data_IF_148186250770
#
_entry.id   IF_148186250770
#
_cell.length_a   1.000
_cell.length_b   1.000
_cell.length_c   1.000
_cell.angle_alpha   90.00
_cell.angle_beta   90.00
_cell.angle_gamma   90.00
#
_symmetry.space_group_name_H-M   'P 1'
#
loop_
_entity.id
_entity.type
_entity.pdbx_description
1 polymer ?
#
# COMPACT_ATOMS: atom_id res chain seq x y z
N UNK A 1 -11.64 2.30 10.57
CA UNK A 1 -12.32 3.51 9.71
C UNK A 1 -10.53 4.24 9.66
N UNK A 2 -9.84 4.75 8.32
CA UNK A 2 -9.09 5.82 8.58
C UNK A 2 -8.94 6.47 9.32
N UNK A 3 -8.00 7.45 9.68
CA UNK A 3 -7.69 8.43 10.39
C UNK A 3 -7.61 9.21 10.01
N UNK A 4 -8.32 10.43 10.27
CA UNK A 4 -8.37 12.00 9.57
C UNK A 4 -6.89 12.51 9.04
N UNK A 5 -6.28 12.51 8.19
CA UNK A 5 -4.68 13.05 8.19
C UNK A 5 -3.81 12.13 8.99
N UNK A 6 -3.78 11.01 8.71
CA UNK A 6 -3.17 9.93 9.52
C UNK A 6 -1.95 10.20 9.89
N UNK A 7 -2.39 10.89 11.05
CA UNK A 7 -1.21 11.29 12.13
C UNK A 7 -0.65 10.81 13.00
N UNK A 8 -1.48 9.49 13.66
CA UNK A 8 -0.66 8.56 14.07
C UNK A 8 0.56 7.69 13.11
N UNK A 9 -0.22 7.02 11.93
CA UNK A 9 0.36 6.33 11.26
C UNK A 9 1.65 7.21 10.55
N UNK A 10 1.56 8.44 10.26
CA UNK A 10 2.98 8.79 10.18
C UNK A 10 3.56 9.14 11.13
N UNK A 11 3.55 9.19 12.11
CA UNK A 11 4.44 9.28 13.71
C UNK A 11 4.80 8.19 13.55
N UNK A 12 4.29 6.79 13.35
CA UNK A 12 4.48 5.59 13.77
C UNK A 12 5.93 5.09 12.73
N UNK A 13 5.45 5.02 11.52
CA UNK A 13 5.92 5.23 10.32
C UNK A 13 7.48 5.51 10.22
N UNK A 14 7.63 7.53 10.39
CA UNK A 14 8.42 8.36 10.81
C UNK A 14 9.41 7.69 11.59
N UNK A 15 8.81 7.08 13.06
CA UNK A 15 9.74 6.29 14.27
C UNK A 15 10.29 4.89 13.81
N UNK A 16 9.52 4.04 12.94
CA UNK A 16 9.71 2.86 12.19
C UNK A 16 11.07 2.77 11.63
N UNK A 17 10.59 3.43 11.01
CA UNK A 17 12.28 3.91 10.01
C UNK A 17 13.40 4.47 10.44
N UNK A 18 13.28 5.76 11.56
CA UNK A 18 14.36 6.12 11.86
C UNK A 18 14.78 4.90 12.99
N UNK A 19 13.98 3.93 13.41
CA UNK A 19 14.91 2.84 14.34
C UNK A 19 15.67 1.59 13.23
N UNK A 20 14.72 1.96 11.98
CA UNK A 20 15.47 0.84 11.21
C UNK A 20 16.74 1.09 10.49
N UNK A 21 16.86 2.64 10.21
CA UNK A 21 18.27 2.97 9.62
C UNK A 21 19.38 3.29 10.69
N UNK A 22 18.73 3.81 11.85
CA UNK A 22 19.74 3.57 13.21
C UNK A 22 20.65 2.42 13.01
N UNK A 23 19.80 0.74 12.88
CA UNK A 23 20.35 -0.65 12.85
C UNK A 23 20.93 -1.14 11.87
N UNK A 24 20.63 -0.53 10.19
CA UNK A 24 21.29 -1.14 9.21
C UNK A 24 21.32 0.27 8.74
N UNK A 25 22.45 1.25 8.57
CA UNK A 25 22.48 2.48 8.11
C UNK A 25 22.62 1.96 6.80
N UNK A 26 23.31 0.85 6.23
CA UNK A 26 23.61 0.71 4.43
C UNK A 26 22.48 0.31 4.08
N UNK A 27 21.06 0.38 4.63
CA UNK A 27 20.23 0.02 3.51
C UNK A 27 19.66 1.81 2.82
N UNK A 28 18.99 1.13 1.52
CA UNK A 28 18.66 2.22 0.50
C UNK A 28 17.46 2.07 0.93
N UNK A 29 16.56 4.15 1.37
CA UNK A 29 15.49 4.11 1.47
C UNK A 29 14.87 4.14 0.11
N UNK A 30 13.57 3.81 -0.60
CA UNK A 30 12.84 4.03 -1.74
C UNK A 30 11.38 3.89 -1.26
N UNK A 31 10.89 5.24 -1.74
CA UNK A 31 9.36 6.13 -1.50
C UNK A 31 8.84 5.72 -2.59
N UNK A 32 7.45 4.68 -2.31
CA UNK A 32 6.96 4.57 -3.49
C UNK A 32 5.45 4.65 -2.90
N UNK A 33 5.28 5.59 -4.01
CA UNK A 33 3.36 5.85 -4.18
C UNK A 33 2.73 6.25 -5.27
N UNK A 34 1.66 6.54 -4.89
CA UNK A 34 0.72 7.24 -6.02
C UNK A 34 1.45 8.15 -6.42
N UNK A 35 0.80 8.97 -7.23
CA UNK A 35 1.12 10.42 -7.70
C UNK A 35 0.03 11.41 -6.67
N UNK A 36 -0.45 11.27 -5.64
CA UNK A 36 -1.09 12.37 -4.75
C UNK A 36 -0.28 13.07 -4.27
N UNK A 37 -0.59 14.49 -4.13
CA UNK A 37 -0.21 15.36 -4.22
C UNK A 37 0.66 15.18 -2.51
N UNK A 38 -0.90 14.61 -1.41
CA UNK A 38 -0.48 14.45 -0.25
C UNK A 38 0.05 13.41 0.25
N UNK A 39 0.15 12.54 -0.69
CA UNK A 39 1.48 12.08 -0.45
C UNK A 39 2.71 12.12 -0.16
N UNK A 40 2.93 12.78 -1.36
CA UNK A 40 4.63 13.47 -1.53
C UNK A 40 5.16 14.72 -0.99
N UNK A 41 3.80 15.17 0.26
CA UNK A 41 3.99 16.55 1.24
C UNK A 41 4.77 15.57 2.38
N UNK A 42 4.38 14.55 2.58
CA UNK A 42 4.74 13.34 3.47
C UNK A 42 5.97 12.48 3.45
N UNK A 43 6.34 12.17 2.10
CA UNK A 43 7.26 11.14 1.73
C UNK A 43 8.63 12.39 1.64
N UNK A 44 8.38 13.12 0.59
CA UNK A 44 9.29 14.60 0.13
C UNK A 44 10.22 15.27 1.50
N UNK A 45 9.21 15.31 2.44
CA UNK A 45 9.62 16.82 3.22
C UNK A 45 9.62 16.24 4.52
N UNK A 46 8.90 15.01 4.97
CA UNK A 46 9.03 14.33 6.68
C UNK A 46 9.98 13.32 6.86
N UNK A 47 10.40 12.67 5.56
CA UNK A 47 11.11 11.33 5.66
C UNK A 47 12.65 11.81 5.44
N UNK A 48 13.56 10.94 5.92
CA UNK A 48 14.81 11.27 5.49
C UNK A 48 14.80 11.19 4.02
N UNK A 49 16.57 11.90 3.35
CA UNK A 49 16.01 11.58 1.61
C UNK A 49 16.39 10.24 1.75
N UNK A 50 15.86 9.68 0.19
CA UNK A 50 15.82 8.31 -0.42
C UNK A 50 15.24 8.68 -1.85
N UNK A 51 15.48 7.50 -2.49
CA UNK A 51 14.58 7.67 -3.81
C UNK A 51 13.20 7.69 -3.86
N UNK A 52 12.28 8.52 -4.65
CA UNK A 52 11.23 8.67 -4.78
C UNK A 52 10.44 8.06 -6.05
N UNK A 53 9.73 7.52 -6.23
CA UNK A 53 8.92 6.51 -7.07
C UNK A 53 7.46 6.95 -7.28
N UNK A 54 7.13 7.75 -8.22
CA UNK A 54 5.77 7.11 -8.37
C UNK A 54 5.19 5.28 -8.91
N UNK A 55 4.16 4.99 -7.98
CA UNK A 55 3.97 3.65 -8.48
C UNK A 55 3.60 3.73 -9.85
N UNK A 56 4.33 2.59 -10.55
CA UNK A 56 4.62 1.83 -12.15
C UNK A 56 3.33 1.69 -12.85
N UNK A 57 2.19 1.03 -11.92
CA UNK A 57 1.17 0.19 -12.72
C UNK A 57 -0.04 1.67 -12.34
N UNK A 58 0.11 2.06 -11.32
CA UNK A 58 -0.78 3.62 -11.02
C UNK A 58 -0.80 4.67 -12.64
N UNK A 59 1.23 5.15 -12.53
CA UNK A 59 1.23 5.85 -13.85
C UNK A 59 0.67 4.92 -14.75
N UNK A 60 0.77 3.77 -15.12
CA UNK A 60 0.22 3.24 -16.39
C UNK A 60 -1.20 3.20 -16.52
N UNK A 61 -2.03 3.11 -15.40
CA UNK A 61 -3.63 3.22 -15.61
C UNK A 61 -3.88 5.22 -15.84
N UNK A 62 -3.05 5.91 -15.61
CA UNK A 62 -3.42 7.19 -15.99
C UNK A 62 -2.98 7.23 -17.27
N UNK A 63 -1.72 6.90 -18.21
CA UNK A 63 -1.07 6.62 -19.58
C UNK A 63 -2.29 5.81 -20.29
N UNK A 64 -3.26 5.01 -20.00
CA UNK A 64 -4.22 4.10 -20.44
C UNK A 64 -4.98 4.62 -21.08
N UNK A 65 -5.78 5.64 -19.74
CA UNK A 65 -6.90 6.87 -19.84
C UNK A 65 -6.63 8.10 -20.62
N UNK A 66 -4.91 8.30 -20.92
CA UNK A 66 -5.01 9.51 -21.98
C UNK A 66 -4.88 9.23 -23.18
N UNK A 67 -4.61 7.98 -23.07
CA UNK A 67 -4.72 7.69 -24.89
C UNK A 67 -6.07 6.94 -25.25
N UNK A 68 -7.10 6.64 -24.10
CA UNK A 68 -8.67 6.49 -24.43
C UNK A 68 -9.22 7.77 -24.78
N UNK A 69 -8.65 8.57 -24.08
CA UNK A 69 -9.05 9.86 -23.98
C UNK A 69 -8.92 10.65 -25.33
N UNK A 70 -7.48 10.39 -25.88
CA UNK A 70 -7.19 10.62 -27.12
C UNK A 70 -7.72 10.07 -28.54
N UNK A 71 -8.09 8.77 -29.00
CA UNK A 71 -7.82 8.04 -29.87
C UNK A 71 -9.28 7.07 -29.62
N UNK A 72 -10.11 7.32 -28.75
CA UNK A 72 -11.79 6.47 -28.36
C UNK A 72 -10.97 5.35 -27.56
N UNK A 73 -12.38 5.38 -26.75
CA UNK A 73 -12.23 4.12 -25.89
C UNK A 73 -11.87 2.65 -25.69
N UNK A 74 -11.11 2.02 -26.05
CA UNK A 74 -10.70 0.48 -26.33
C UNK A 74 -10.91 0.29 -27.54
N UNK A 75 -10.57 1.56 -28.76
CA UNK A 75 -9.95 1.80 -29.82
C UNK A 75 -8.26 1.06 -29.69
N UNK A 76 -8.19 0.19 -30.84
CA UNK A 76 -6.86 -0.27 -31.45
C UNK A 76 -6.27 0.36 -31.16
N UNK A 77 -6.37 1.77 -32.11
CA UNK A 77 -5.05 2.68 -31.94
C UNK A 77 -4.72 3.23 -30.27
N UNK A 78 -5.63 3.40 -29.53
CA UNK A 78 -5.44 3.55 -27.76
C UNK A 78 -4.69 2.22 -27.22
N UNK A 79 -4.74 1.19 -27.75
CA UNK A 79 -4.38 0.05 -27.50
C UNK A 79 -2.89 -0.08 -27.47
N UNK A 80 -2.72 -0.12 -28.79
CA UNK A 80 -1.14 -0.31 -29.67
C UNK A 80 -0.13 0.96 -28.68
N UNK A 81 -1.26 2.60 -28.67
CA UNK A 81 0.06 3.45 -28.05
C UNK A 81 0.05 3.10 -27.21
N UNK A 82 -0.72 2.31 -26.03
CA UNK A 82 -0.77 2.02 -24.29
C UNK A 82 0.18 1.07 -24.35
N UNK A 83 0.33 0.75 -25.12
CA UNK A 83 1.62 -0.68 -25.24
C UNK A 83 2.79 -0.48 -25.32
N UNK A 84 3.05 0.64 -26.56
CA UNK A 84 4.34 1.39 -26.84
C UNK A 84 4.80 2.05 -25.92
N UNK A 85 4.08 3.07 -25.30
CA UNK A 85 4.25 4.52 -24.71
C UNK A 85 4.60 3.62 -23.03
N UNK A 86 3.95 2.58 -22.90
CA UNK A 86 3.74 1.75 -21.24
C UNK A 86 5.09 1.08 -21.39
N UNK A 87 5.90 0.20 -23.10
CA UNK A 87 7.54 -0.33 -22.48
C UNK A 87 8.36 1.49 -22.69
N UNK A 88 8.23 2.27 -23.11
CA UNK A 88 9.12 3.69 -23.47
C UNK A 88 8.99 3.61 -21.59
N UNK A 89 7.83 4.37 -20.98
CA UNK A 89 7.69 4.60 -19.63
C UNK A 89 9.04 3.86 -18.89
N UNK A 90 8.56 2.65 -18.89
CA UNK A 90 9.07 1.78 -17.94
C UNK A 90 10.83 1.62 -18.39
N UNK A 91 10.98 1.24 -19.28
CA UNK A 91 12.12 0.60 -19.75
C UNK A 91 13.24 1.65 -20.37
N UNK A 92 12.59 2.58 -21.06
CA UNK A 92 13.46 3.76 -21.81
C UNK A 92 14.21 5.23 -20.83
N UNK A 93 15.35 5.01 -21.07
CA UNK A 93 16.08 7.13 -20.42
C UNK A 93 15.21 7.69 -20.76
N UNK A 94 14.97 8.43 -19.96
CA UNK A 94 14.31 9.55 -19.76
C UNK A 94 12.78 9.33 -20.25
N UNK A 95 11.98 7.90 -20.37
CA UNK A 95 10.96 7.57 -20.67
C UNK A 95 9.77 8.23 -20.70
N UNK A 96 9.56 9.34 -19.55
CA UNK A 96 8.74 9.92 -18.78
C UNK A 96 8.72 11.33 -19.78
N UNK A 97 9.71 11.84 -20.60
CA UNK A 97 9.65 12.98 -21.31
C UNK A 97 9.17 12.61 -22.55
N UNK A 98 9.20 11.04 -23.70
CA UNK A 98 9.05 10.66 -24.55
C UNK A 98 7.25 10.48 -24.62
N UNK A 99 6.59 10.26 -23.28
CA UNK A 99 5.02 9.77 -22.56
C UNK A 99 4.93 11.37 -22.37
N UNK A 100 5.29 12.41 -22.09
CA UNK A 100 5.21 13.74 -21.80
C UNK A 100 4.69 14.71 -23.38
N UNK A 101 6.32 14.38 -24.38
CA UNK A 101 5.63 15.18 -25.40
C UNK A 101 4.47 14.56 -26.34
N UNK A 102 4.33 13.01 -26.20
CA UNK A 102 3.29 12.41 -27.03
C UNK A 102 1.74 12.75 -26.49
N UNK A 103 1.37 13.25 -25.29
CA UNK A 103 0.83 13.86 -24.82
C UNK A 103 -0.01 15.13 -24.88
N UNK A 104 0.99 16.01 -25.00
CA UNK A 104 0.88 17.13 -25.34
C UNK A 104 0.93 17.72 -26.60
N UNK A 105 1.29 16.81 -27.66
CA UNK A 105 0.90 16.25 -28.99
C UNK A 105 -0.87 16.44 -29.28
N UNK A 106 -1.06 15.03 -28.52
CA UNK A 106 -2.62 14.83 -28.39
C UNK A 106 -3.39 15.58 -27.60
N UNK A 107 -3.14 16.84 -26.90
CA UNK A 107 -3.48 17.99 -26.20
C UNK A 107 -3.89 19.27 -27.29
N UNK A 108 -2.77 18.86 -27.52
CA UNK A 108 -3.01 20.19 -28.65
C UNK A 108 -3.92 19.69 -29.62
N UNK A 109 -4.46 18.49 -30.40
CA UNK A 109 -4.94 18.03 -31.00
C UNK A 109 -6.12 18.01 -30.81
N UNK A 110 -6.83 18.11 -29.31
CA UNK A 110 -7.97 17.48 -28.99
C UNK A 110 -7.87 18.85 -27.44
N UNK A 111 -8.27 19.97 -27.96
CA UNK A 111 -7.72 20.79 -26.56
C UNK A 111 -9.48 21.03 -26.03
N UNK A 112 -10.22 20.73 -26.44
CA UNK A 112 -11.58 20.72 -25.44
C UNK A 112 -11.54 19.43 -24.54
N UNK A 113 -10.89 18.50 -24.88
CA UNK A 113 -10.48 17.36 -23.54
C UNK A 113 -9.63 17.60 -22.60
N UNK A 114 -10.92 18.20 -21.66
CA UNK A 114 -10.05 18.89 -20.29
C UNK A 114 -8.90 17.82 -19.45
N UNK A 115 -10.37 16.60 -19.28
CA UNK A 115 -9.32 15.36 -18.89
C UNK A 115 -8.07 14.65 -19.24
N UNK A 116 -8.05 15.11 -20.57
CA UNK A 116 -6.35 14.68 -21.10
C UNK A 116 -5.31 15.95 -20.48
N UNK A 117 -5.88 17.07 -20.31
CA UNK A 117 -4.75 18.16 -19.30
C UNK A 117 -4.86 17.58 -18.59
N UNK A 118 -5.57 17.28 -17.32
CA UNK A 118 -5.36 16.03 -16.18
C UNK A 118 -4.08 15.18 -15.95
N UNK A 119 -4.26 14.33 -16.97
CA UNK A 119 -3.83 13.41 -17.26
C UNK A 119 -1.97 13.63 -17.83
N UNK A 120 -2.07 14.62 -18.48
CA UNK A 120 -0.86 15.17 -18.87
C UNK A 120 0.28 16.41 -17.94
N UNK A 121 -1.09 16.90 -16.83
CA UNK A 121 -0.39 17.45 -15.58
C UNK A 121 -0.02 16.33 -14.56
N UNK A 122 -0.82 15.46 -14.98
CA UNK A 122 -0.36 14.43 -13.69
C UNK A 122 1.33 13.35 -14.12
N UNK A 123 1.82 13.32 -15.29
CA UNK A 123 2.88 12.90 -15.77
C UNK A 123 3.99 14.62 -15.35
N UNK A 124 3.37 15.24 -15.74
CA UNK A 124 4.75 17.07 -15.70
C UNK A 124 5.07 17.12 -14.15
N UNK A 125 3.99 16.86 -13.16
CA UNK A 125 3.97 16.88 -11.95
C UNK A 125 5.03 16.24 -11.09
N UNK A 126 4.52 14.71 -11.70
CA UNK A 126 5.61 13.57 -10.87
C UNK A 126 7.03 13.07 -11.91
N UNK A 127 7.15 14.26 -12.98
CA UNK A 127 8.33 13.96 -13.80
C UNK A 127 10.21 13.23 -13.61
N UNK A 128 9.75 13.68 -11.93
CA UNK A 128 11.33 13.71 -11.94
C UNK A 128 11.24 12.25 -10.74
N UNK A 129 10.16 11.73 -10.50
CA UNK A 129 9.96 10.36 -9.88
C UNK A 129 9.22 9.21 -10.39
N UNK A 130 9.77 9.30 -12.04
CA UNK A 130 8.92 8.67 -13.05
C UNK A 130 10.52 8.14 -13.54
N UNK A 131 11.48 7.71 -13.29
CA UNK A 131 12.97 7.69 -14.01
C UNK A 131 13.04 5.78 -13.60
N UNK A 132 12.16 5.40 -14.52
CA UNK A 132 11.86 3.99 -13.70
C UNK A 132 13.01 2.57 -14.75
N UNK A 133 14.00 3.68 -15.86
CA UNK A 133 14.61 2.49 -16.10
C UNK A 133 16.28 2.55 -15.24
N UNK A 134 16.23 3.92 -14.94
CA UNK A 134 17.46 4.20 -13.58
C UNK A 134 17.00 3.13 -12.44
N UNK A 135 15.84 3.07 -12.06
CA UNK A 135 15.36 2.24 -10.84
C UNK A 135 15.22 0.88 -11.26
N UNK A 136 14.99 0.77 -12.32
CA UNK A 136 15.38 -0.98 -12.44
C UNK A 136 16.53 -1.63 -12.98
N UNK A 137 17.73 -0.58 -12.93
CA UNK A 137 19.16 -0.82 -13.12
C UNK A 137 19.64 -0.95 -12.14
N UNK A 138 19.50 -0.43 -11.17
CA UNK A 138 20.01 -0.65 -9.75
C UNK A 138 18.47 -1.11 -8.86
N UNK A 139 18.31 -2.28 -9.22
CA UNK A 139 17.26 -2.86 -8.55
C UNK A 139 16.63 -2.76 -7.67
N UNK A 140 15.80 -1.35 -7.73
CA UNK A 140 14.97 -0.50 -6.94
C UNK A 140 13.59 -1.27 -7.61
N UNK A 141 12.85 -0.96 -6.51
CA UNK A 141 11.28 -1.44 -6.64
C UNK A 141 10.72 -0.28 -7.48
N UNK A 142 9.43 -0.06 -8.51
CA UNK A 142 9.03 0.70 -9.31
C UNK A 142 7.58 0.59 -9.14
N UNK A 143 7.10 -0.30 -7.78
CA UNK A 143 5.81 -0.33 -7.71
C UNK A 143 5.60 -0.84 -6.49
N UNK A 144 3.99 -0.77 -5.74
CA UNK A 144 3.63 -0.90 -4.62
C UNK A 144 3.08 -1.93 -4.54
N UNK A 145 2.86 -2.88 -5.42
CA UNK A 145 2.16 -4.24 -6.06
C UNK A 145 1.98 -5.68 -4.36
N UNK A 146 3.54 -5.49 -3.80
CA UNK A 146 3.65 -6.36 -2.80
C UNK A 146 2.64 -5.69 -1.40
N UNK A 147 2.79 -4.23 -1.53
CA UNK A 147 1.73 -3.66 -0.34
C UNK A 147 0.31 -3.66 -0.74
N UNK A 148 -0.24 -3.65 -2.02
CA UNK A 148 -1.45 -3.74 -2.34
C UNK A 148 -1.74 -5.55 -2.00
N UNK A 149 -1.18 -6.23 -2.52
CA UNK A 149 -1.41 -8.39 -2.04
C UNK A 149 -1.33 -8.03 -0.70
N UNK A 150 -0.85 -7.21 0.16
CA UNK A 150 -0.92 -7.40 1.44
C UNK A 150 -1.71 -6.55 2.58
N UNK A 151 -2.46 -5.15 1.51
CA UNK A 151 -3.79 -4.96 2.13
C UNK A 151 -5.17 -5.79 1.51
N UNK A 152 -4.53 -6.20 0.32
CA UNK A 152 -5.44 -7.77 -0.05
C UNK A 152 -5.57 -8.29 1.05
N UNK A 153 -4.81 -9.08 1.24
CA UNK A 153 -4.67 -10.64 2.46
C UNK A 153 -5.46 -10.23 4.29
N UNK A 154 -4.64 -9.14 3.91
CA UNK A 154 -4.62 -8.67 5.54
C UNK A 154 -6.08 -8.11 6.27
N UNK A 155 -6.15 -6.91 4.99
CA UNK A 155 -7.43 -6.12 5.50
C UNK A 155 -8.81 -6.68 4.61
N UNK A 156 -8.52 -6.31 3.76
CA UNK A 156 -9.71 -7.01 2.57
C UNK A 156 -10.83 -7.80 2.84
N UNK A 157 -9.97 -9.37 2.59
CA UNK A 157 -10.31 -10.47 3.08
C UNK A 157 -10.91 -10.73 4.20
N UNK A 158 -10.22 -9.84 5.22
CA UNK A 158 -11.55 -10.32 6.85
C UNK A 158 -12.55 -8.76 7.45
N UNK A 159 -11.96 -8.15 6.87
CA UNK A 159 -12.57 -6.49 7.11
C UNK A 159 -13.55 -6.30 6.21
N UNK A 160 -13.66 -6.82 5.12
CA UNK A 160 -14.88 -6.34 4.04
C UNK A 160 -15.64 -7.58 3.73
N UNK A 161 -15.63 -8.70 4.21
CA UNK A 161 -17.12 -9.62 3.99
C UNK A 161 -18.58 -9.58 5.05
N UNK A 162 -19.45 -9.87 3.79
CA UNK A 162 -20.86 -8.99 4.18
C UNK A 162 -21.27 -9.37 5.68
N UNK A 163 -21.65 -8.47 6.49
CA UNK A 163 -22.63 -8.34 7.99
C UNK A 163 -21.69 -7.65 8.84
N UNK A 164 -20.00 -7.40 8.25
CA UNK A 164 -19.02 -7.16 9.18
C UNK A 164 -18.99 -5.75 9.41
N UNK A 165 -19.67 -5.21 10.85
CA UNK A 165 -19.41 -4.27 11.32
C UNK A 165 -17.70 -3.97 12.73
N UNK A 166 -17.21 -2.84 12.47
CA UNK A 166 -15.76 -2.65 13.23
C UNK A 166 -16.18 -1.06 14.09
N UNK A 167 -15.85 -1.12 15.38
CA UNK A 167 -15.36 -0.35 16.34
C UNK A 167 -14.05 0.25 15.54
N UNK A 168 -12.85 0.61 15.46
CA UNK A 168 -11.67 1.07 15.63
C UNK A 168 -10.81 0.34 16.09
N UNK A 169 -11.06 0.51 17.54
CA UNK A 169 -10.32 -0.51 18.46
C UNK A 169 -10.20 -2.29 18.38
N UNK A 170 -11.35 -2.51 17.70
CA UNK A 170 -11.40 -3.91 17.93
C UNK A 170 -11.30 -4.21 16.06
N UNK A 171 -11.29 -3.20 15.29
CA UNK A 171 -10.87 -3.56 13.71
C UNK A 171 -8.93 -3.77 14.04
N UNK A 172 -8.48 -2.43 14.80
CA UNK A 172 -6.87 -2.20 14.99
C UNK A 172 -6.98 -3.93 15.44
N UNK A 173 -7.20 -4.01 16.10
CA UNK A 173 -7.10 -5.51 17.53
C UNK A 173 -6.84 -6.84 16.24
N UNK A 174 -7.58 -7.00 15.39
CA UNK A 174 -7.92 -7.88 14.39
C UNK A 174 -6.72 -7.89 13.84
N UNK A 175 -6.40 -6.45 13.13
CA UNK A 175 -5.27 -6.20 12.17
C UNK A 175 -3.76 -6.52 12.58
N UNK A 176 -3.78 -6.18 13.75
CA UNK A 176 -2.26 -6.25 14.66
C UNK A 176 -2.36 -7.56 14.58
N UNK A 177 -3.15 -8.61 15.20
CA UNK A 177 -3.16 -10.07 15.44
C UNK A 177 -2.69 -10.16 13.65
N UNK A 178 -3.65 -10.22 13.00
CA UNK A 178 -3.16 -10.94 11.76
C UNK A 178 -2.01 -10.23 11.00
N UNK A 179 -1.56 -8.81 11.32
CA UNK A 179 -0.02 -8.80 10.68
C UNK A 179 0.94 -9.63 11.44
N UNK A 180 0.91 -9.92 12.83
CA UNK A 180 1.96 -10.73 13.35
C UNK A 180 2.22 -12.16 12.66
N UNK A 181 1.17 -12.75 12.67
CA UNK A 181 0.49 -14.00 12.44
C UNK A 181 1.32 -14.33 10.51
N UNK A 182 1.27 -13.69 9.54
CA UNK A 182 1.12 -13.36 8.48
C UNK A 182 2.39 -12.76 7.98
N UNK A 183 3.78 -12.45 9.08
CA UNK A 183 4.49 -11.53 8.82
C UNK A 183 5.69 -12.70 9.53
N UNK A 184 4.85 -14.00 10.39
CA UNK A 184 5.80 -14.78 10.78
C UNK A 184 6.62 -14.63 11.76
N UNK A 185 5.87 -13.46 13.00
CA UNK A 185 5.97 -12.53 14.11
C UNK A 185 5.64 -12.72 14.99
N UNK A 186 4.23 -13.94 15.15
CA UNK A 186 3.38 -14.13 16.39
C UNK A 186 4.00 -14.20 17.33
N UNK A 187 5.11 -15.14 17.50
CA UNK A 187 5.25 -15.57 18.74
C UNK A 187 6.31 -14.23 19.74
N UNK A 188 6.75 -13.68 18.66
CA UNK A 188 7.77 -12.46 19.08
C UNK A 188 6.07 -11.48 19.74
N UNK A 189 6.11 -10.99 18.80
CA UNK A 189 4.56 -10.34 19.33
C UNK A 189 3.99 -10.66 20.34
N UNK A 190 3.40 -11.83 20.49
CA UNK A 190 2.87 -12.33 21.54
C UNK A 190 3.55 -12.24 22.88
N UNK A 191 5.09 -12.40 23.35
CA UNK A 191 5.31 -12.13 24.54
C UNK A 191 5.46 -10.96 25.02
N UNK A 192 5.15 -9.97 24.01
CA UNK A 192 5.39 -8.43 24.34
C UNK A 192 3.56 -8.31 24.93
N UNK A 193 2.44 -8.68 23.62
CA UNK A 193 1.11 -8.72 23.99
C UNK A 193 0.79 -9.35 25.65
N UNK A 194 1.62 -10.57 25.97
CA UNK A 194 1.12 -11.13 27.16
C UNK A 194 2.06 -10.65 28.96
N UNK A 195 2.81 -10.08 28.89
CA UNK A 195 3.56 -8.99 29.82
C UNK A 195 2.16 -7.65 29.78
N UNK A 196 1.79 -7.40 28.55
CA UNK A 196 0.87 -5.95 28.95
C UNK A 196 -0.91 -6.35 29.12
N UNK A 197 -1.23 -7.52 28.74
CA UNK A 197 -2.82 -8.23 28.95
C UNK A 197 -2.58 -9.30 29.59
N UNK A 198 -2.05 -9.21 30.79
CA UNK A 198 -1.95 -10.54 31.98
C UNK A 198 -3.45 -9.97 32.98
N UNK A 199 -4.35 -10.99 32.80
CA UNK A 199 -4.92 -11.01 34.10
C UNK A 199 -4.93 -11.74 34.87
N UNK A 200 -4.74 -11.33 36.53
CA UNK A 200 -4.89 -11.98 37.57
C UNK A 200 -5.87 -12.67 37.44
N UNK A 201 -5.93 -14.45 37.25
CA UNK A 201 -6.66 -15.18 38.02
C UNK A 201 -6.35 -15.50 39.32
N UNK A 202 -7.65 -15.82 40.01
CA UNK A 202 -7.15 -16.06 41.52
C UNK A 202 -8.09 -17.26 41.34
N UNK A 203 -7.36 -18.48 41.80
CA UNK A 203 -7.77 -20.06 41.23
C UNK A 203 -8.60 -19.65 42.90
N UNK A 204 -9.84 -19.90 42.34
CA UNK A 204 -11.09 -20.00 43.57
C UNK A 204 -11.26 -21.72 44.00
N UNK A 205 -10.65 -21.78 44.89
CA UNK A 205 -10.37 -23.42 45.73
C UNK A 205 -11.50 -24.07 44.48
N UNK A 206 -11.32 -25.43 44.92
CA UNK A 206 -12.27 -26.22 44.43
C UNK A 206 -13.89 -26.62 45.41
N UNK A 207 -14.00 -25.51 46.36
CA UNK A 207 -15.20 -25.74 46.96
C UNK A 207 -16.20 -25.10 46.48
N UNK A 208 -15.68 -23.86 45.38
CA UNK A 208 -17.15 -23.51 44.46
C UNK A 208 -17.37 -23.91 43.23
N UNK A 209 -16.40 -24.76 42.82
CA UNK A 209 -16.61 -25.83 41.41
C UNK A 209 -17.56 -26.79 41.85
N UNK A 210 -18.86 -26.58 41.23
CA UNK A 210 -20.26 -27.32 40.79
C UNK A 210 -19.81 -27.85 39.71
N UNK A 211 -18.84 -29.74 39.72
CA UNK A 211 -18.83 -30.75 38.63
C UNK A 211 -20.05 -30.43 37.72
N UNK A 212 -19.85 -30.66 36.47
CA UNK A 212 -20.74 -31.01 35.63
C UNK A 212 -21.57 -32.15 36.08
N UNK A 213 -23.06 -32.36 36.59
CA UNK A 213 -23.92 -33.51 37.37
C UNK A 213 -23.23 -34.53 36.20
N UNK A 214 -22.51 -35.55 36.12
CA UNK A 214 -21.91 -36.72 34.79
C UNK A 214 -23.93 -37.62 35.53
N UNK A 215 -24.42 -37.66 34.44
CA UNK A 215 -25.21 -38.39 34.39
C UNK A 215 -25.41 -40.13 34.52
N UNK A 216 -25.86 -40.39 35.72
CA UNK A 216 -25.43 -42.03 35.88
C UNK A 216 -26.06 -42.89 34.81
N UNK A 217 -25.08 -43.05 33.74
CA UNK A 217 -25.13 -43.80 32.47
C UNK A 217 -23.60 -43.96 31.70
N UNK A 218 -22.58 -43.46 31.85
CA UNK A 218 -21.64 -43.77 31.48
C UNK A 218 -20.44 -44.47 32.12
N UNK A 219 -20.60 -45.24 32.89
CA UNK A 219 -20.24 -45.92 33.99
C UNK A 219 -20.97 -47.60 33.79
N UNK A 220 -20.90 -47.74 32.22
CA UNK A 220 -21.22 -49.79 32.27
C UNK A 220 -20.55 -49.73 30.71
N UNK A 221 -19.26 -49.94 30.72
CA UNK A 221 -18.31 -50.09 29.73
C UNK A 221 -17.57 -49.46 28.70
#
# INVERSE_FOLDING_TARGET
MPESKKVTLKQSLSALLSEALRQRPDLTLVKVADGAKDNWTYLANELPEGHEVVDFYHAAEHLKKAFDLSYGENSNKSREKFITYRHILKEEPEGVEKVIKALAYQHKRHPRRSKLKTELEYFRSNRTRMNYAEHLSHNLPIGSGVIEATCKTLVTQRMKCSGMRWRHPGGQGILTARSLIQSGMFDNGWKLLAVTYCAKVTEVGMDNVIPFPMQKGDLEL
#
